data_IF_590367977893
#
_entry.id   IF_590367977893
#
_cell.length_a   1.000
_cell.length_b   1.000
_cell.length_c   1.000
_cell.angle_alpha   90.00
_cell.angle_beta   90.00
_cell.angle_gamma   90.00
#
_symmetry.space_group_name_H-M   'P 1'
#
loop_
_entity.id
_entity.type
_entity.pdbx_description
1 polymer ?
#
# COMPACT_ATOMS: atom_id res chain seq x y z
N UNK A 1 19.06 -20.32 8.50
CA UNK A 1 19.24 -20.18 6.56
C UNK A 1 20.40 -21.19 6.83
N UNK A 2 21.47 -20.59 6.91
CA UNK A 2 23.06 -20.41 6.99
C UNK A 2 23.28 -22.09 7.48
N UNK A 3 22.70 -22.44 8.69
CA UNK A 3 23.10 -23.69 9.34
C UNK A 3 22.30 -24.68 8.48
N UNK A 4 21.59 -24.85 7.84
CA UNK A 4 20.35 -25.54 6.70
C UNK A 4 21.37 -25.67 5.45
N UNK A 5 21.80 -25.02 4.98
CA UNK A 5 22.76 -24.77 3.68
C UNK A 5 23.97 -25.84 3.98
N UNK A 6 25.13 -25.24 5.14
CA UNK A 6 25.87 -25.79 5.81
C UNK A 6 25.96 -27.44 5.35
N UNK A 7 24.81 -28.03 5.70
CA UNK A 7 24.37 -29.70 5.91
C UNK A 7 24.11 -29.98 4.49
N UNK A 8 23.11 -29.47 3.63
CA UNK A 8 23.36 -29.89 2.06
C UNK A 8 25.14 -29.95 1.87
N UNK A 9 24.99 -29.03 1.73
CA UNK A 9 26.61 -28.97 0.80
C UNK A 9 27.88 -30.08 1.08
N UNK A 10 27.83 -30.11 2.74
CA UNK A 10 28.35 -31.54 3.40
C UNK A 10 28.00 -32.95 2.82
N UNK A 11 26.57 -32.88 2.88
CA UNK A 11 25.77 -34.26 2.21
C UNK A 11 26.44 -34.23 0.82
N UNK A 12 26.52 -33.38 -0.06
CA UNK A 12 26.63 -33.07 -1.36
C UNK A 12 28.31 -33.27 -1.58
N UNK A 13 29.26 -33.34 -1.25
CA UNK A 13 30.19 -33.98 -0.63
C UNK A 13 30.22 -35.08 -1.10
N UNK A 14 29.75 -35.58 0.37
CA UNK A 14 29.83 -37.39 0.48
C UNK A 14 29.35 -37.65 -0.78
N UNK A 15 27.83 -37.15 -1.32
CA UNK A 15 27.28 -38.23 -2.61
C UNK A 15 28.15 -38.42 -3.24
N UNK A 16 29.22 -37.04 -3.58
CA UNK A 16 30.10 -37.03 -4.77
C UNK A 16 31.43 -38.03 -4.59
N UNK A 17 31.90 -37.94 -3.32
CA UNK A 17 32.91 -39.27 -3.23
C UNK A 17 32.31 -40.45 -3.21
N UNK A 18 31.12 -40.82 -2.75
CA UNK A 18 30.52 -41.93 -2.74
C UNK A 18 30.63 -42.56 -4.42
N UNK A 19 30.06 -41.42 -5.01
CA UNK A 19 29.79 -41.54 -6.52
C UNK A 19 31.17 -42.10 -7.09
N UNK A 20 31.94 -41.21 -7.10
CA UNK A 20 33.97 -41.48 -7.13
C UNK A 20 33.98 -43.08 -7.05
N UNK A 21 33.55 -43.33 -5.46
CA UNK A 21 33.73 -44.91 -5.13
C UNK A 21 33.63 -45.86 -6.10
N UNK A 22 32.00 -45.50 -6.50
CA UNK A 22 31.21 -46.77 -7.03
C UNK A 22 31.46 -46.68 -8.50
N UNK A 23 31.84 -45.62 -9.47
CA UNK A 23 32.17 -44.93 -10.70
C UNK A 23 33.88 -46.31 -11.35
N UNK A 24 34.60 -46.05 -9.95
CA UNK A 24 36.15 -46.72 -9.94
C UNK A 24 35.72 -48.34 -9.69
N UNK A 25 34.62 -48.39 -9.20
CA UNK A 25 34.33 -49.91 -9.18
C UNK A 25 33.69 -50.38 -10.50
N UNK A 26 32.95 -49.93 -10.80
CA UNK A 26 32.14 -49.93 -12.44
C UNK A 26 33.02 -50.31 -13.31
N UNK A 27 33.86 -49.37 -13.42
CA UNK A 27 34.92 -50.01 -15.00
C UNK A 27 36.14 -50.71 -14.49
N UNK A 28 36.26 -51.57 -13.26
CA UNK A 28 36.95 -52.88 -13.26
C UNK A 28 36.38 -54.02 -12.70
N UNK A 29 34.94 -53.82 -13.36
CA UNK A 29 34.13 -55.28 -13.08
C UNK A 29 34.10 -56.18 -14.04
N UNK A 30 34.61 -56.20 -15.70
CA UNK A 30 34.95 -57.19 -16.34
C UNK A 30 36.11 -57.65 -16.58
N UNK A 31 37.43 -57.46 -16.27
CA UNK A 31 38.72 -57.34 -15.86
C UNK A 31 38.82 -58.78 -14.81
N UNK A 32 38.41 -58.15 -13.53
CA UNK A 32 38.56 -58.88 -12.40
C UNK A 32 37.89 -60.24 -12.24
N UNK A 33 36.12 -60.64 -12.57
CA UNK A 33 36.19 -61.73 -12.92
C UNK A 33 36.49 -62.58 -13.14
N UNK A 34 36.93 -62.50 -15.01
CA UNK A 34 37.86 -63.40 -15.57
C UNK A 34 39.20 -63.72 -14.85
N UNK A 35 40.01 -62.53 -14.40
CA UNK A 35 41.24 -63.84 -13.59
C UNK A 35 41.19 -64.55 -12.53
N UNK A 36 40.33 -63.91 -11.62
CA UNK A 36 39.38 -64.85 -10.50
C UNK A 36 39.01 -66.14 -10.97
N UNK A 37 38.33 -66.46 -11.93
CA UNK A 37 37.15 -67.39 -12.55
C UNK A 37 38.71 -68.40 -13.11
N UNK A 38 39.23 -68.27 -14.69
CA UNK A 38 40.29 -69.00 -14.52
C UNK A 38 41.49 -69.01 -13.08
N UNK A 39 41.84 -68.38 -12.20
CA UNK A 39 42.30 -69.17 -11.14
C UNK A 39 40.98 -69.79 -10.54
N UNK A 40 40.63 -69.59 -10.18
CA UNK A 40 39.75 -70.71 -9.44
C UNK A 40 39.44 -72.59 -10.64
N UNK A 41 39.50 -72.18 -11.99
CA UNK A 41 39.40 -73.14 -13.03
C UNK A 41 40.79 -74.20 -12.45
N UNK A 42 41.87 -73.20 -12.77
CA UNK A 42 43.28 -73.74 -12.46
C UNK A 42 43.53 -74.58 -11.06
N UNK A 43 42.96 -73.78 -9.88
CA UNK A 43 43.25 -74.70 -8.92
C UNK A 43 42.52 -75.72 -8.59
N UNK A 44 41.26 -75.82 -8.89
CA UNK A 44 40.71 -76.82 -9.04
C UNK A 44 41.04 -77.98 -10.11
N UNK A 45 41.86 -77.45 -10.98
CA UNK A 45 42.34 -78.56 -12.31
C UNK A 45 43.31 -79.29 -11.66
N UNK A 46 44.34 -78.12 -11.17
CA UNK A 46 45.37 -78.58 -10.34
C UNK A 46 45.12 -79.62 -9.07
N UNK A 47 44.11 -79.15 -8.72
CA UNK A 47 44.28 -80.03 -7.08
C UNK A 47 42.82 -81.15 -7.76
N UNK A 48 42.55 -81.36 -8.74
CA UNK A 48 41.89 -83.10 -9.31
C UNK A 48 43.06 -83.54 -10.13
N UNK A 49 44.13 -83.04 -10.54
CA UNK A 49 45.45 -83.82 -10.99
C UNK A 49 46.38 -84.14 -10.33
N UNK A 50 46.53 -83.46 -8.70
CA UNK A 50 47.20 -83.91 -7.83
C UNK A 50 46.67 -84.76 -6.54
N UNK A 51 45.15 -84.71 -7.08
CA UNK A 51 44.34 -85.99 -6.25
C UNK A 51 44.70 -87.57 -7.32
N UNK A 52 44.75 -87.02 -8.13
CA UNK A 52 44.99 -88.31 -9.35
C UNK A 52 46.32 -88.69 -9.18
N UNK A 53 47.54 -88.11 -9.26
CA UNK A 53 48.71 -88.70 -9.01
C UNK A 53 48.89 -89.13 -7.94
N UNK A 54 47.91 -88.35 -6.63
CA UNK A 54 48.10 -88.94 -5.23
C UNK A 54 48.01 -90.48 -5.20
N UNK A 55 46.77 -90.87 -6.32
CA UNK A 55 45.95 -91.98 -5.88
C UNK A 55 46.88 -92.74 -6.84
N UNK A 56 47.44 -92.31 -8.27
CA UNK A 56 48.30 -92.75 -8.65
C UNK A 56 49.88 -93.35 -7.61
N UNK A 57 50.19 -92.79 -7.36
CA UNK A 57 51.33 -92.95 -6.41
C UNK A 57 51.46 -94.05 -5.49
N UNK A 58 50.10 -94.06 -4.86
CA UNK A 58 49.31 -94.58 -3.79
C UNK A 58 49.55 -96.33 -4.52
N UNK A 59 48.92 -96.40 -6.02
CA UNK A 59 48.86 -97.45 -6.55
C UNK A 59 50.17 -97.89 -6.81
N UNK A 60 51.40 -96.92 -6.73
CA UNK A 60 52.35 -97.82 -7.18
C UNK A 60 53.15 -98.37 -5.94
N UNK A 61 52.56 -97.55 -4.86
CA UNK A 61 53.13 -98.39 -3.64
C UNK A 61 52.30 -99.91 -2.82
N UNK A 62 51.63 -99.77 -4.24
CA UNK A 62 51.32 -101.54 -3.73
C UNK A 62 51.00 -102.76 -5.04
N UNK A 63 52.30 -102.07 -5.49
CA UNK A 63 52.64 -102.79 -6.64
C UNK A 63 54.07 -104.01 -5.91
N UNK A 64 53.59 -104.99 -6.50
CA UNK A 64 54.74 -106.24 -6.37
C UNK A 64 55.91 -106.11 -7.13
N UNK A 65 57.23 -106.64 -5.60
CA UNK A 65 58.52 -106.24 -5.72
C UNK A 65 59.03 -106.70 -7.22
N UNK A 66 58.86 -107.43 -8.03
CA UNK A 66 59.51 -107.92 -9.11
C UNK A 66 59.56 -106.97 -10.19
N UNK A 67 58.34 -106.19 -10.77
CA UNK A 67 58.04 -105.18 -11.52
C UNK A 67 59.37 -104.07 -11.30
N UNK A 68 59.42 -103.76 -9.43
CA UNK A 68 60.08 -102.16 -9.74
C UNK A 68 61.68 -102.88 -10.17
N UNK A 69 62.39 -104.27 -9.77
CA UNK A 69 63.38 -104.72 -10.21
C UNK A 69 64.06 -104.37 -11.76
N UNK A 70 62.83 -104.07 -12.34
CA UNK A 70 62.82 -104.10 -14.36
C UNK A 70 63.11 -102.68 -14.67
N UNK A 71 62.63 -101.54 -14.11
CA UNK A 71 62.80 -100.44 -14.27
C UNK A 71 63.99 -99.46 -13.50
N UNK A 72 64.75 -99.89 -12.48
CA UNK A 72 65.54 -99.78 -11.79
C UNK A 72 67.14 -99.92 -11.92
N UNK A 73 67.42 -100.63 -12.91
CA UNK A 73 68.48 -101.08 -13.62
C UNK A 73 69.67 -99.70 -13.79
N UNK A 74 69.14 -98.69 -12.86
CA UNK A 74 70.41 -97.58 -13.35
C UNK A 74 70.32 -97.00 -11.68
N UNK A 75 71.72 -97.08 -10.86
CA UNK A 75 71.03 -96.68 -9.36
C UNK A 75 71.51 -95.06 -9.84
N UNK A 76 70.01 -94.75 -8.68
CA UNK A 76 70.25 -93.27 -8.39
C UNK A 76 68.39 -92.78 -7.89
N UNK A 77 67.47 -93.97 -8.49
CA UNK A 77 66.02 -93.43 -8.39
C UNK A 77 64.82 -93.80 -7.08
N UNK A 78 65.45 -94.34 -6.24
CA UNK A 78 64.98 -94.95 -4.27
C UNK A 78 64.84 -94.05 -3.48
N UNK A 79 65.49 -93.05 -3.71
CA UNK A 79 65.26 -91.41 -2.94
C UNK A 79 64.66 -90.38 -2.97
N UNK A 80 64.49 -90.40 -4.67
CA UNK A 80 64.08 -89.47 -5.56
C UNK A 80 62.58 -89.46 -5.72
N UNK A 81 62.21 -91.12 -5.64
CA UNK A 81 60.57 -91.19 -5.06
C UNK A 81 60.41 -90.94 -3.89
N UNK A 82 60.44 -90.89 -3.14
CA UNK A 82 60.53 -91.08 -1.63
C UNK A 82 60.09 -88.97 -1.35
N UNK A 83 61.45 -88.52 -1.69
CA UNK A 83 61.05 -87.08 -1.50
C UNK A 83 60.25 -86.54 -3.00
N UNK A 84 59.85 -87.00 -4.20
CA UNK A 84 58.39 -86.98 -4.93
C UNK A 84 57.46 -87.06 -4.22
N UNK A 85 57.40 -87.94 -3.59
CA UNK A 85 55.88 -88.59 -2.85
C UNK A 85 55.89 -87.71 -1.79
N UNK A 86 56.49 -86.75 -0.76
CA UNK A 86 56.72 -85.72 0.15
C UNK A 86 56.28 -84.39 -0.61
N UNK A 87 56.97 -84.89 -1.98
CA UNK A 87 56.57 -82.95 -2.53
C UNK A 87 54.86 -83.10 -2.72
N UNK A 88 54.82 -84.16 -3.07
CA UNK A 88 53.19 -84.29 -3.68
C UNK A 88 52.19 -83.95 -2.44
N UNK A 89 53.15 -84.90 -1.12
CA UNK A 89 51.86 -84.47 0.00
C UNK A 89 51.90 -83.18 0.35
N UNK A 90 52.95 -82.21 0.43
CA UNK A 90 52.78 -80.77 0.75
C UNK A 90 52.29 -80.15 -0.33
N UNK A 91 51.94 -80.28 -1.38
CA UNK A 91 51.76 -79.95 -2.48
C UNK A 91 50.24 -79.96 -2.16
N UNK A 92 49.87 -80.92 -1.96
CA UNK A 92 48.16 -81.20 -1.96
C UNK A 92 47.24 -81.06 -0.73
N UNK A 93 48.44 -80.89 0.41
CA UNK A 93 47.39 -80.53 1.61
C UNK A 93 47.89 -78.81 1.59
N UNK A 94 49.01 -77.86 0.84
CA UNK A 94 48.71 -76.52 0.33
C UNK A 94 47.10 -76.17 -0.72
N UNK A 95 47.02 -77.48 -1.86
CA UNK A 95 46.06 -76.99 -2.80
C UNK A 95 44.71 -77.06 -1.59
N UNK A 96 44.90 -77.81 -1.06
CA UNK A 96 43.27 -78.31 -0.05
C UNK A 96 43.56 -76.75 0.55
N UNK A 97 43.90 -76.35 1.76
CA UNK A 97 44.01 -74.94 2.04
C UNK A 97 44.10 -73.71 0.99
N UNK A 98 44.63 -73.92 -0.07
CA UNK A 98 43.95 -72.77 -0.74
C UNK A 98 42.26 -73.15 -1.49
N UNK A 99 41.87 -74.21 -1.57
CA UNK A 99 40.62 -73.92 -2.25
C UNK A 99 39.47 -73.87 -1.04
N UNK A 100 39.61 -74.19 0.34
CA UNK A 100 38.89 -73.72 1.02
C UNK A 100 38.80 -72.45 1.58
N UNK A 101 40.12 -71.77 1.20
CA UNK A 101 40.07 -69.80 1.48
C UNK A 101 39.44 -69.39 -0.26
N UNK A 102 39.65 -70.33 -1.23
CA UNK A 102 38.68 -69.52 -2.17
C UNK A 102 37.67 -69.78 -1.92
N UNK A 103 37.05 -70.38 -1.51
CA UNK A 103 35.57 -71.08 -1.47
C UNK A 103 35.05 -70.12 -0.48
N UNK A 104 35.58 -70.00 0.97
CA UNK A 104 35.38 -68.66 1.67
C UNK A 104 35.42 -67.24 1.13
N UNK A 105 36.59 -66.79 0.53
CA UNK A 105 36.06 -65.67 -0.30
C UNK A 105 34.94 -65.49 -1.39
N UNK A 106 34.69 -66.59 -2.12
CA UNK A 106 33.68 -66.75 -2.67
C UNK A 106 32.28 -66.69 -1.91
N UNK A 107 32.00 -67.46 -1.06
CA UNK A 107 31.04 -66.97 -0.07
C UNK A 107 30.85 -65.89 0.36
N UNK A 108 31.88 -65.40 0.64
CA UNK A 108 32.05 -63.68 1.62
C UNK A 108 31.63 -62.93 0.80
N UNK A 109 32.05 -62.96 -0.56
CA UNK A 109 31.47 -62.18 -1.83
C UNK A 109 30.55 -62.30 -2.49
N UNK A 110 29.85 -63.43 -2.27
CA UNK A 110 28.12 -63.44 -2.56
C UNK A 110 27.06 -63.02 -1.62
N UNK A 111 27.56 -62.99 -0.39
CA UNK A 111 27.39 -61.91 0.76
C UNK A 111 27.13 -60.76 0.71
N UNK A 112 28.43 -60.31 -0.04
CA UNK A 112 28.63 -58.93 0.23
C UNK A 112 27.73 -58.26 -1.08
N UNK A 113 27.41 -59.11 -1.97
CA UNK A 113 27.41 -58.77 -3.39
C UNK A 113 25.15 -58.15 -2.60
N UNK A 114 25.22 -59.17 -1.85
CA UNK A 114 23.33 -59.38 -1.74
C UNK A 114 22.90 -58.03 -0.66
N UNK A 115 24.31 -57.92 0.39
CA UNK A 115 23.91 -56.45 1.27
C UNK A 115 23.97 -55.22 0.27
N UNK A 116 24.91 -55.46 -1.05
CA UNK A 116 24.88 -54.35 -1.52
C UNK A 116 23.73 -53.53 -2.30
N UNK A 117 23.02 -54.78 -2.69
CA UNK A 117 21.67 -54.87 -3.35
C UNK A 117 20.46 -54.30 -2.65
N UNK A 118 20.71 -54.84 -1.37
CA UNK A 118 19.65 -54.06 -0.35
C UNK A 118 19.95 -53.06 0.03
N UNK A 119 21.02 -52.03 0.33
CA UNK A 119 21.54 -51.12 0.84
C UNK A 119 21.47 -50.00 -0.60
N UNK A 120 21.65 -50.26 -1.92
CA UNK A 120 21.02 -49.77 -3.36
C UNK A 120 19.12 -49.84 -3.12
N UNK A 121 18.79 -50.63 -2.70
CA UNK A 121 17.13 -50.46 -2.64
C UNK A 121 16.15 -49.93 -1.46
N UNK A 122 17.17 -49.59 -0.40
CA UNK A 122 17.55 -48.55 0.99
C UNK A 122 17.60 -47.20 0.44
N UNK A 123 18.80 -46.86 -0.71
CA UNK A 123 19.04 -45.97 -1.19
C UNK A 123 17.90 -45.22 -1.81
N UNK A 124 17.32 -46.35 -2.71
CA UNK A 124 16.49 -45.98 -3.98
C UNK A 124 15.03 -45.64 -3.46
N UNK A 125 14.40 -45.93 -2.45
CA UNK A 125 13.76 -45.74 -1.53
C UNK A 125 13.39 -44.52 -0.82
N UNK A 126 14.39 -44.24 -0.14
CA UNK A 126 15.17 -43.03 0.33
C UNK A 126 14.92 -41.94 -0.57
N UNK A 127 15.33 -41.94 -2.15
CA UNK A 127 15.58 -41.06 -2.62
C UNK A 127 13.88 -41.03 -3.59
N UNK A 128 13.26 -41.73 -3.94
CA UNK A 128 11.80 -41.59 -3.82
C UNK A 128 10.98 -40.67 -3.24
N UNK A 129 11.31 -40.89 -1.99
CA UNK A 129 11.02 -40.41 -0.34
C UNK A 129 11.63 -38.70 -0.89
N UNK A 130 12.70 -38.13 -0.64
CA UNK A 130 13.05 -36.79 -0.72
C UNK A 130 12.53 -36.60 -2.21
N UNK A 131 12.45 -36.83 -3.08
CA UNK A 131 11.60 -36.51 -4.35
C UNK A 131 10.43 -36.01 -4.30
N UNK A 132 9.52 -36.80 -3.44
CA UNK A 132 8.44 -36.49 -2.99
C UNK A 132 8.07 -35.30 -2.44
N UNK A 133 8.98 -35.49 -1.01
CA UNK A 133 9.19 -34.11 -0.53
C UNK A 133 9.53 -32.53 -0.96
N UNK A 134 10.30 -33.03 -1.82
CA UNK A 134 10.94 -31.94 -2.88
C UNK A 134 9.41 -31.19 -3.27
N UNK A 135 8.92 -31.82 -4.48
CA UNK A 135 7.77 -31.24 -4.64
C UNK A 135 7.02 -30.70 -3.72
N UNK A 136 6.51 -31.36 -2.75
CA UNK A 136 5.45 -30.66 -1.62
C UNK A 136 6.19 -29.29 -0.88
N UNK A 137 7.32 -29.28 -0.80
CA UNK A 137 8.37 -27.95 -0.44
C UNK A 137 7.71 -26.75 -1.44
N UNK A 138 8.35 -27.28 -3.71
CA UNK A 138 7.98 -26.17 -3.91
C UNK A 138 6.57 -25.78 -3.84
N UNK A 139 5.63 -26.30 -3.86
CA UNK A 139 4.42 -26.44 -4.07
C UNK A 139 3.65 -25.72 -2.70
N UNK A 140 4.22 -25.61 -1.40
CA UNK A 140 4.42 -24.78 -0.30
C UNK A 140 5.08 -23.96 -0.48
N UNK A 141 6.41 -23.16 -1.00
CA UNK A 141 6.41 -22.09 -1.21
C UNK A 141 5.91 -20.99 -2.47
N UNK A 142 5.02 -22.07 -3.60
CA UNK A 142 4.34 -21.09 -4.74
C UNK A 142 2.77 -20.86 -3.93
N UNK A 143 2.80 -21.73 -2.92
CA UNK A 143 1.42 -21.02 -1.63
C UNK A 143 1.84 -19.96 -1.15
N UNK A 144 3.07 -19.68 -0.35
CA UNK A 144 3.16 -18.73 0.36
C UNK A 144 3.66 -17.58 -0.06
N UNK A 145 3.93 -17.70 -1.59
CA UNK A 145 4.41 -16.35 -2.66
C UNK A 145 3.36 -15.85 -2.73
N UNK A 146 1.94 -16.15 -3.04
CA UNK A 146 0.91 -16.56 -3.00
C UNK A 146 0.00 -15.79 -2.44
N UNK A 147 -0.05 -16.38 -1.57
CA UNK A 147 -0.69 -15.59 -0.12
C UNK A 147 0.28 -14.16 0.09
N UNK A 148 1.46 -14.31 0.13
CA UNK A 148 2.21 -12.90 0.70
C UNK A 148 1.39 -11.94 -0.83
N UNK A 149 1.55 -12.37 -1.47
CA UNK A 149 1.37 -11.20 -2.71
C UNK A 149 -0.09 -9.98 -2.78
N UNK A 150 -1.15 -11.38 -1.46
CA UNK A 150 -2.10 -10.81 -1.28
C UNK A 150 -2.11 -9.90 -0.24
N UNK A 151 -1.68 -10.24 0.71
CA UNK A 151 -1.38 -9.37 1.84
C UNK A 151 -0.44 -8.39 1.48
N UNK A 152 0.38 -8.18 0.41
CA UNK A 152 1.17 -6.79 -0.11
C UNK A 152 -0.32 -5.72 -0.65
N UNK A 153 -1.11 -6.45 -1.64
CA UNK A 153 -2.36 -5.70 -1.82
C UNK A 153 -3.33 -4.73 -0.97
N UNK A 154 -3.66 -6.30 0.02
CA UNK A 154 -4.32 -5.90 1.10
C UNK A 154 -3.73 -4.54 1.87
N UNK A 155 -2.01 -4.86 2.32
CA UNK A 155 -1.60 -3.46 2.91
C UNK A 155 -1.43 -1.91 2.05
N UNK A 156 -1.30 -2.13 0.79
CA UNK A 156 -1.46 -1.19 -0.15
C UNK A 156 -2.91 -0.69 -0.38
N UNK A 157 -3.86 -0.99 -0.18
CA UNK A 157 -5.27 -0.45 -0.16
C UNK A 157 -5.89 -0.05 1.29
N UNK A 158 -4.86 -0.61 2.29
CA UNK A 158 -5.49 -0.01 3.30
C UNK A 158 -4.42 0.83 3.70
N UNK A 159 -3.29 1.05 3.49
CA UNK A 159 -2.68 2.51 3.37
C UNK A 159 -3.22 3.62 2.57
N UNK A 160 -3.78 3.33 1.09
CA UNK A 160 -4.17 4.47 0.47
C UNK A 160 -5.73 4.72 1.12
N UNK A 161 -6.63 3.70 1.56
CA UNK A 161 -7.76 4.49 2.35
C UNK A 161 -7.01 5.52 3.99
N UNK A 162 -6.41 5.08 4.49
CA UNK A 162 -5.55 6.29 5.71
C UNK A 162 -5.43 7.27 4.82
N UNK A 163 -4.66 7.24 3.87
CA UNK A 163 -4.37 8.69 3.02
C UNK A 163 -5.61 9.77 2.50
N UNK A 164 -6.70 8.69 1.91
CA UNK A 164 -8.03 9.17 1.83
C UNK A 164 -8.93 9.54 2.69
N UNK A 165 -8.82 8.73 3.94
CA UNK A 165 -9.55 9.46 5.14
C UNK A 165 -9.27 10.46 5.52
N UNK A 166 -7.99 10.78 5.40
CA UNK A 166 -7.07 11.85 5.81
C UNK A 166 -7.31 13.14 5.04
N UNK A 167 -7.77 13.01 3.63
CA UNK A 167 -7.59 14.16 2.74
C UNK A 167 -9.32 14.49 3.06
N UNK A 168 -10.47 13.41 3.42
CA UNK A 168 -11.07 13.96 3.76
C UNK A 168 -11.73 14.67 4.98
N UNK A 169 -10.82 14.09 5.75
CA UNK A 169 -11.06 14.81 7.24
C UNK A 169 -10.31 16.53 7.53
N UNK A 170 -9.51 16.37 6.20
CA UNK A 170 -9.12 18.17 6.23
C UNK A 170 -10.20 18.71 5.13
N UNK A 171 -10.97 18.22 3.95
CA UNK A 171 -11.69 18.96 3.68
C UNK A 171 -12.87 19.48 4.37
N UNK A 172 -13.15 18.38 4.99
CA UNK A 172 -14.09 18.47 6.33
C UNK A 172 -14.39 19.36 7.15
N UNK A 173 -12.70 19.84 7.68
CA UNK A 173 -12.38 21.11 8.49
C UNK A 173 -12.39 22.23 7.63
N UNK A 174 -11.90 22.10 6.57
CA UNK A 174 -12.44 23.53 5.78
C UNK A 174 -13.83 24.05 4.92
N UNK A 175 -14.78 22.82 5.35
CA UNK A 175 -16.06 23.32 4.82
C UNK A 175 -16.19 23.75 6.48
N UNK A 176 -16.14 23.04 7.32
CA UNK A 176 -16.22 23.62 9.00
C UNK A 176 -16.16 24.95 9.20
N UNK A 177 -14.88 25.51 8.80
CA UNK A 177 -14.29 26.08 8.88
C UNK A 177 -15.07 27.80 7.67
N UNK A 178 -15.02 27.31 6.67
CA UNK A 178 -16.32 28.77 5.94
C UNK A 178 -17.50 28.49 6.33
N UNK A 179 -18.06 27.47 7.02
CA UNK A 179 -19.43 27.23 6.97
C UNK A 179 -19.75 28.86 8.59
N UNK A 180 -18.39 28.22 9.04
CA UNK A 180 -18.25 29.57 10.57
C UNK A 180 -18.02 31.27 9.87
N UNK A 181 -17.08 31.08 8.63
CA UNK A 181 -17.25 32.64 7.88
C UNK A 181 -18.74 32.77 7.74
N UNK A 182 -19.30 32.09 6.92
CA UNK A 182 -20.54 32.57 6.71
C UNK A 182 -21.66 33.16 7.63
N UNK A 183 -21.42 31.81 8.58
CA UNK A 183 -22.61 32.23 9.64
C UNK A 183 -22.09 33.63 10.67
N UNK A 184 -21.28 34.14 10.17
CA UNK A 184 -20.58 35.35 10.82
C UNK A 184 -21.14 36.51 10.26
N UNK A 185 -20.72 36.54 8.79
CA UNK A 185 -21.46 37.50 7.89
C UNK A 185 -22.62 37.27 7.83
N UNK A 186 -23.53 36.07 7.80
CA UNK A 186 -25.04 36.43 8.29
C UNK A 186 -25.17 36.91 9.76
N UNK A 187 -24.51 36.94 10.40
CA UNK A 187 -25.29 37.96 11.72
C UNK A 187 -24.71 39.41 11.73
N UNK A 188 -23.58 39.55 11.06
CA UNK A 188 -23.56 40.95 11.15
C UNK A 188 -24.71 41.53 9.37
N UNK A 189 -24.27 41.16 8.66
CA UNK A 189 -25.79 41.04 7.43
C UNK A 189 -27.37 41.47 8.29
N UNK A 190 -27.31 40.51 9.76
CA UNK A 190 -29.06 40.88 10.32
C UNK A 190 -28.72 42.15 10.93
N UNK A 191 -27.37 42.49 11.62
CA UNK A 191 -27.16 43.72 12.26
C UNK A 191 -27.39 44.97 11.04
N UNK A 192 -27.30 44.91 10.14
CA UNK A 192 -26.54 45.67 9.20
C UNK A 192 -28.55 46.21 8.94
N UNK A 193 -28.88 45.07 8.78
CA UNK A 193 -30.79 45.10 8.20
C UNK A 193 -31.69 45.71 9.50
N UNK A 194 -31.08 45.23 11.13
CA UNK A 194 -32.02 45.85 11.96
C UNK A 194 -31.44 47.14 11.89
N UNK A 195 -30.12 47.45 11.65
CA UNK A 195 -29.77 49.11 11.89
C UNK A 195 -30.69 49.73 10.85
N UNK A 196 -30.90 49.36 9.25
CA UNK A 196 -31.22 49.87 8.94
C UNK A 196 -32.85 50.52 8.53
N UNK A 197 -33.77 49.46 9.34
CA UNK A 197 -35.34 49.53 9.98
C UNK A 197 -34.87 50.60 10.73
N UNK A 198 -34.82 50.77 11.78
CA UNK A 198 -34.65 51.30 12.78
C UNK A 198 -34.25 53.01 11.89
N UNK A 199 -33.39 53.09 10.63
CA UNK A 199 -33.06 54.53 10.33
C UNK A 199 -34.28 54.92 9.02
N UNK A 200 -35.26 53.67 8.91
CA UNK A 200 -36.37 53.79 7.88
C UNK A 200 -37.28 54.23 9.32
N UNK A 201 -37.29 53.94 10.44
CA UNK A 201 -38.54 54.42 11.03
C UNK A 201 -38.39 55.73 11.61
N UNK A 202 -37.49 56.15 11.56
CA UNK A 202 -36.60 57.45 11.94
C UNK A 202 -37.33 58.25 10.73
N UNK A 203 -36.86 58.42 9.78
CA UNK A 203 -37.12 58.61 8.32
C UNK A 203 -38.57 58.93 7.99
N UNK A 204 -39.57 57.77 8.24
CA UNK A 204 -40.58 57.86 8.17
C UNK A 204 -41.71 58.70 9.33
N UNK A 205 -40.96 58.95 10.51
CA UNK A 205 -40.98 60.00 11.64
C UNK A 205 -40.90 61.22 11.19
N UNK A 206 -39.69 61.43 10.44
CA UNK A 206 -39.41 62.97 10.00
C UNK A 206 -40.53 63.79 9.17
N UNK A 207 -40.75 62.21 7.93
CA UNK A 207 -41.47 63.16 6.83
C UNK A 207 -43.14 63.48 7.41
N UNK A 208 -43.69 62.81 8.18
CA UNK A 208 -44.86 62.55 9.05
C UNK A 208 -44.78 64.41 9.48
N UNK A 209 -43.89 64.52 10.04
CA UNK A 209 -43.29 66.21 10.71
C UNK A 209 -43.26 67.22 9.77
N UNK A 210 -42.57 66.74 8.67
CA UNK A 210 -42.77 67.63 7.49
C UNK A 210 -44.06 67.82 6.89
N UNK A 211 -44.91 67.09 6.62
CA UNK A 211 -46.14 66.95 6.47
C UNK A 211 -47.31 67.79 7.30
N UNK A 212 -46.69 67.76 8.67
CA UNK A 212 -47.55 68.52 9.77
C UNK A 212 -46.83 69.93 9.67
N UNK A 213 -45.79 70.34 9.11
CA UNK A 213 -45.11 71.58 8.85
C UNK A 213 -45.27 72.24 7.48
N UNK A 214 -46.32 71.61 6.32
CA UNK A 214 -46.55 71.81 5.12
C UNK A 214 -48.04 72.14 5.85
N UNK A 215 -48.69 71.71 6.29
CA UNK A 215 -49.81 72.09 6.37
C UNK A 215 -50.19 73.38 7.32
N UNK A 216 -49.37 73.36 8.18
CA UNK A 216 -48.53 74.84 8.63
C UNK A 216 -48.65 75.99 7.64
N UNK A 217 -47.73 75.93 6.90
CA UNK A 217 -47.42 76.84 5.75
C UNK A 217 -48.43 76.95 5.00
N UNK A 218 -49.31 76.56 4.79
CA UNK A 218 -50.50 76.21 3.71
C UNK A 218 -51.75 77.34 4.52
N UNK A 219 -51.77 77.12 5.91
CA UNK A 219 -52.41 77.80 6.52
C UNK A 219 -51.73 79.44 6.80
N UNK A 220 -50.51 79.42 6.34
CA UNK A 220 -50.01 80.92 7.01
C UNK A 220 -50.28 81.47 5.76
N UNK A 221 -49.91 80.85 4.28
CA UNK A 221 -50.50 81.35 2.92
C UNK A 221 -51.68 81.87 2.64
N UNK A 222 -52.78 80.89 3.27
CA UNK A 222 -53.95 81.61 3.60
C UNK A 222 -54.29 83.06 4.28
N UNK A 223 -53.92 82.79 5.11
CA UNK A 223 -54.08 84.14 6.26
C UNK A 223 -53.18 85.32 5.60
N UNK A 224 -52.04 85.23 5.23
CA UNK A 224 -51.36 86.24 4.46
C UNK A 224 -51.87 86.88 3.07
N UNK A 225 -52.83 85.93 2.63
CA UNK A 225 -53.71 86.47 1.57
C UNK A 225 -55.18 86.81 1.67
N UNK A 226 -55.26 86.71 3.04
CA UNK A 226 -56.71 86.89 3.74
C UNK A 226 -56.47 88.75 4.02
N UNK A 227 -55.10 88.21 5.34
CA UNK A 227 -54.67 89.72 5.43
C UNK A 227 -54.33 91.08 4.67
N UNK A 228 -53.91 90.26 3.07
CA UNK A 228 -53.68 91.57 1.75
C UNK A 228 -54.36 91.38 1.28
N UNK A 229 -55.81 90.73 1.49
CA UNK A 229 -57.09 91.26 0.85
C UNK A 229 -57.80 92.30 2.12
N UNK A 230 -57.91 92.25 3.01
CA UNK A 230 -58.24 93.46 4.12
C UNK A 230 -57.42 94.45 3.94
N UNK A 231 -56.13 94.41 4.15
CA UNK A 231 -55.50 95.65 4.11
C UNK A 231 -56.28 96.31 2.58
N UNK A 232 -56.42 95.58 1.51
CA UNK A 232 -56.64 96.33 0.05
C UNK A 232 -57.47 97.14 0.30
N UNK A 233 -58.73 96.40 1.04
CA UNK A 233 -59.89 97.03 1.69
C UNK A 233 -59.86 98.22 1.87
N UNK A 234 -59.59 98.36 3.54
CA UNK A 234 -59.18 99.47 4.27
C UNK A 234 -58.48 100.37 3.65
N UNK A 235 -57.54 100.50 2.51
CA UNK A 235 -56.69 101.18 1.97
C UNK A 235 -57.44 101.95 1.37
N UNK A 236 -58.82 101.09 0.10
CA UNK A 236 -59.45 101.55 -0.40
C UNK A 236 -60.60 102.50 0.19
N UNK A 237 -60.91 102.49 1.67
CA UNK A 237 -62.19 102.93 2.55
C UNK A 237 -61.49 104.40 2.70
N UNK A 238 -59.93 104.30 3.38
CA UNK A 238 -59.13 105.27 3.72
C UNK A 238 -58.96 106.61 2.35
N UNK A 239 -58.98 106.03 1.21
CA UNK A 239 -59.04 106.43 0.23
C UNK A 239 -60.58 107.17 0.21
N UNK A 240 -61.06 106.58 0.08
CA UNK A 240 -62.90 107.33 -0.50
C UNK A 240 -63.12 108.58 1.27
N UNK A 241 -62.93 108.34 2.34
CA UNK A 241 -62.94 109.44 3.31
C UNK A 241 -61.48 110.44 3.16
N UNK A 242 -60.87 110.51 2.03
CA UNK A 242 -59.76 111.39 2.17
C UNK A 242 -60.05 112.25 0.79
N UNK A 243 -60.90 111.58 -0.18
CA UNK A 243 -61.92 112.21 -1.00
C UNK A 243 -62.56 113.15 -0.45
N UNK A 244 -63.67 112.61 0.54
CA UNK A 244 -65.06 112.83 1.19
C UNK A 244 -63.69 114.77 1.77
N UNK A 245 -63.20 114.23 2.64
CA UNK A 245 -62.64 115.20 3.64
C UNK A 245 -62.12 116.34 2.48
N UNK A 246 -61.54 116.04 1.35
CA UNK A 246 -61.19 117.31 0.17
C UNK A 246 -62.18 118.15 -0.16
N UNK A 247 -63.31 117.06 -0.24
CA UNK A 247 -64.56 117.36 -1.13
C UNK A 247 -65.41 118.68 0.37
N UNK A 248 -65.00 118.09 1.27
CA UNK A 248 -66.01 118.81 2.67
C UNK A 248 -65.17 120.18 3.04
N UNK A 249 -63.72 120.11 3.08
CA UNK A 249 -62.73 121.02 3.01
C UNK A 249 -62.78 122.09 1.71
N UNK A 250 -63.18 121.81 1.04
CA UNK A 250 -63.65 122.68 -0.27
C UNK A 250 -64.71 123.41 0.35
N UNK A 251 -66.23 122.68 0.47
CA UNK A 251 -67.06 123.45 1.17
C UNK A 251 -66.87 124.60 1.91
N UNK A 252 -66.10 124.39 2.79
CA UNK A 252 -66.11 125.18 3.93
C UNK A 252 -65.14 125.86 3.90
N UNK A 253 -63.90 126.16 2.69
CA UNK A 253 -63.97 127.21 2.14
C UNK A 253 -65.08 128.31 1.37
N UNK A 254 -65.36 127.25 0.74
CA UNK A 254 -66.72 128.53 -0.38
C UNK A 254 -67.78 128.89 0.95
N UNK A 255 -68.12 128.66 2.11
CA UNK A 255 -68.65 129.02 3.01
C UNK A 255 -68.18 130.24 4.18
N UNK A 256 -66.59 130.09 3.91
CA UNK A 256 -65.72 130.84 4.64
C UNK A 256 -65.45 132.37 3.81
N UNK A 257 -65.40 132.02 2.38
CA UNK A 257 -65.28 133.33 1.54
C UNK A 257 -67.09 134.17 1.34
N UNK A 258 -68.29 133.10 1.61
CA UNK A 258 -69.63 134.03 1.53
C UNK A 258 -69.71 134.57 2.64
N UNK A 259 -69.38 133.69 4.08
CA UNK A 259 -68.87 134.74 4.98
C UNK A 259 -68.28 135.69 5.22
N UNK A 260 -67.28 135.73 4.90
CA UNK A 260 -66.39 137.22 4.71
C UNK A 260 -66.65 138.10 3.88
N UNK A 261 -67.41 137.65 2.35
CA UNK A 261 -68.26 138.47 1.51
C UNK A 261 -69.32 138.98 2.42
N UNK A 262 -69.78 138.68 2.62
CA UNK A 262 -71.22 139.06 4.06
C UNK A 262 -70.91 140.00 4.63
N UNK A 263 -69.49 139.63 5.76
CA UNK A 263 -69.31 140.16 6.92
C UNK A 263 -68.88 141.80 5.91
N UNK A 264 -68.38 141.62 4.87
CA UNK A 264 -67.83 142.77 4.03
C UNK A 264 -69.17 144.11 3.79
N UNK A 265 -70.06 142.87 2.81
CA UNK A 265 -71.34 143.93 3.10
C UNK A 265 -71.75 144.50 4.00
N UNK A 266 -71.98 143.91 5.22
CA UNK A 266 -72.34 144.26 6.51
C UNK A 266 -71.70 145.46 7.14
N UNK A 267 -70.23 145.76 6.59
CA UNK A 267 -69.70 146.52 7.16
C UNK A 267 -69.52 148.07 5.95
N UNK A 268 -70.27 147.61 4.65
CA UNK A 268 -70.14 148.88 3.74
C UNK A 268 -71.59 149.41 3.88
N UNK A 269 -72.84 148.64 4.55
CA UNK A 269 -73.88 149.35 4.90
C UNK A 269 -73.92 149.85 6.35
N UNK A 270 -72.95 149.53 7.48
CA UNK A 270 -72.66 150.75 8.07
C UNK A 270 -71.71 151.35 7.59
N UNK A 271 -71.38 151.82 6.71
CA UNK A 271 -70.47 152.85 6.57
C UNK A 271 -71.53 153.54 5.62
N UNK A 272 -72.27 153.23 4.97
CA UNK A 272 -73.06 154.06 3.93
C UNK A 272 -74.65 154.38 4.63
N UNK A 273 -74.83 153.40 5.81
CA UNK A 273 -75.79 154.41 6.70
C UNK A 273 -74.86 155.52 7.45
N UNK A 274 -73.45 156.12 7.23
CA UNK A 274 -72.74 157.21 7.91
C UNK A 274 -72.54 157.92 6.96
N UNK A 275 -73.46 158.10 5.76
CA UNK A 275 -73.30 159.12 4.74
C UNK A 275 -74.74 159.41 4.26
N UNK A 276 -75.91 159.14 5.12
CA UNK A 276 -77.22 160.17 5.08
C UNK A 276 -77.73 160.83 6.44
#
# INVERSE_FOLDING_TARGET
>A
MERSQSQVDALEAKLIEVKSCMWNSSSSGEESENEFDVLCRRVRTASTLLTYLKTKAVNLSSFDEETWIKLSSSNEDEGWVSELLRSVHTVTDFMERLVKRVIMAESETAIEKVKVIIGEEEIRKSALQIETMSVKLEEMERFIRGTKRIFDKMRQRVEDLVDETSRQRERAAENEEELCRVKRDFESLKSYVSSFISVRETLLSSEKQFQTIERLFERLVEKANQLESEKAQKEGEVQKLMEENVRLNALVDMKEAQLLAMNEQCKLMALGASHF
#
